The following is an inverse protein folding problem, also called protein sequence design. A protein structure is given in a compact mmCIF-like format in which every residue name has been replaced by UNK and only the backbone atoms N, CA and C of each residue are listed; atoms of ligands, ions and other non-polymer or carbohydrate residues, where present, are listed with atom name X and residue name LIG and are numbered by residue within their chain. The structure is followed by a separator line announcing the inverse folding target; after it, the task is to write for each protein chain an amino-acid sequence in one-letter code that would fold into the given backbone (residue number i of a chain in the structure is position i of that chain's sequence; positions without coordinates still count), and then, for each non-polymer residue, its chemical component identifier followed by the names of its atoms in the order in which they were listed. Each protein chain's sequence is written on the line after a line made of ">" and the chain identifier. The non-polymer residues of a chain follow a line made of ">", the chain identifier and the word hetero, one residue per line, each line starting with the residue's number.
data_IF_815215104087
#
_entry.id   IF_815215104087
#
_cell.length_a   1.000
_cell.length_b   1.000
_cell.length_c   1.000
_cell.angle_alpha   90.00
_cell.angle_beta   90.00
_cell.angle_gamma   90.00
#
_symmetry.space_group_name_H-M   'P 1'
#
loop_
_entity.id
_entity.type
_entity.pdbx_description
1 polymer ?
#
# COMPACT_ATOMS: atom_id res chain seq x y z
N UNK A 1 47.91 -53.64 -65.38
CA UNK A 1 46.42 -53.11 -64.57
C UNK A 1 46.36 -52.70 -63.20
N UNK A 2 46.03 -51.58 -62.97
CA UNK A 2 45.12 -51.40 -61.79
C UNK A 2 46.26 -50.60 -60.60
N UNK A 3 46.50 -49.87 -60.39
CA UNK A 3 45.88 -48.96 -59.25
C UNK A 3 46.07 -49.18 -57.73
N UNK A 4 46.37 -48.38 -56.49
CA UNK A 4 46.09 -46.93 -56.43
C UNK A 4 46.89 -47.25 -54.94
N UNK A 5 47.86 -46.12 -54.18
CA UNK A 5 47.44 -44.65 -54.05
C UNK A 5 46.49 -44.34 -52.92
N UNK A 6 46.49 -43.88 -51.86
CA UNK A 6 47.64 -42.69 -51.02
C UNK A 6 46.32 -42.87 -49.80
N UNK A 7 47.17 -42.12 -48.74
CA UNK A 7 47.40 -41.91 -47.35
C UNK A 7 45.50 -41.53 -47.20
N UNK A 8 45.15 -41.75 -45.84
CA UNK A 8 44.42 -41.35 -44.76
C UNK A 8 44.33 -39.94 -44.60
N UNK A 9 43.66 -38.84 -45.25
CA UNK A 9 43.44 -37.46 -44.97
C UNK A 9 42.58 -37.27 -44.50
N UNK A 10 42.05 -36.55 -43.46
CA UNK A 10 41.48 -35.42 -43.26
C UNK A 10 39.90 -36.15 -42.33
N UNK A 11 39.76 -36.23 -41.29
CA UNK A 11 38.40 -36.19 -40.83
C UNK A 11 37.94 -34.55 -40.45
N UNK A 12 36.83 -34.36 -41.35
CA UNK A 12 35.95 -33.24 -41.07
C UNK A 12 35.28 -33.05 -40.02
N UNK A 13 35.43 -32.23 -39.41
CA UNK A 13 34.72 -31.70 -37.72
C UNK A 13 33.56 -31.70 -38.10
N UNK A 14 32.70 -31.28 -36.97
CA UNK A 14 30.96 -31.83 -37.84
C UNK A 14 30.30 -30.07 -37.74
N UNK A 15 29.50 -29.67 -38.55
CA UNK A 15 29.68 -28.46 -39.19
C UNK A 15 28.73 -27.44 -37.54
N UNK A 16 29.80 -26.65 -37.33
CA UNK A 16 28.68 -26.05 -36.13
C UNK A 16 27.76 -25.59 -36.84
N UNK A 17 26.15 -25.36 -35.88
CA UNK A 17 24.81 -24.27 -36.69
C UNK A 17 25.82 -22.96 -36.80
N UNK A 18 25.75 -22.53 -38.19
CA UNK A 18 26.56 -20.92 -38.08
C UNK A 18 25.03 -20.26 -37.22
N UNK A 19 25.62 -19.58 -36.28
CA UNK A 19 24.15 -18.48 -35.69
C UNK A 19 24.21 -17.51 -37.39
N UNK A 20 23.29 -17.39 -37.88
CA UNK A 20 22.51 -16.18 -38.34
C UNK A 20 23.06 -14.72 -38.03
N UNK A 21 23.93 -14.81 -38.52
CA UNK A 21 24.69 -13.33 -38.58
C UNK A 21 23.81 -12.18 -39.18
N UNK A 22 22.16 -12.57 -38.92
CA UNK A 22 21.23 -10.97 -39.05
C UNK A 22 21.81 -9.59 -38.53
N UNK A 23 22.38 -9.32 -38.83
CA UNK A 23 22.70 -7.82 -38.67
C UNK A 23 21.36 -7.75 -37.64
N UNK A 24 22.13 -7.38 -36.52
CA UNK A 24 21.09 -6.52 -35.63
C UNK A 24 20.91 -5.09 -36.05
N UNK A 25 19.82 -4.77 -36.90
CA UNK A 25 19.95 -3.24 -37.28
C UNK A 25 21.05 -2.28 -36.58
N UNK A 26 21.95 -1.89 -35.87
CA UNK A 26 22.69 -1.07 -35.92
C UNK A 26 22.31 0.54 -36.19
N UNK A 27 21.16 0.56 -35.10
CA UNK A 27 20.63 2.18 -35.58
C UNK A 27 21.85 2.97 -35.40
N UNK A 28 22.15 3.71 -36.28
CA UNK A 28 23.06 4.57 -36.54
C UNK A 28 22.75 5.68 -34.93
N UNK A 29 23.44 5.36 -34.39
CA UNK A 29 23.31 6.70 -33.66
C UNK A 29 22.92 8.47 -33.68
N UNK A 30 23.26 8.33 -34.94
CA UNK A 30 22.82 9.77 -35.59
C UNK A 30 21.69 9.85 -36.51
N UNK A 31 20.64 9.02 -36.34
CA UNK A 31 19.10 8.98 -37.12
C UNK A 31 18.21 9.15 -36.12
N UNK A 32 18.03 8.47 -34.53
CA UNK A 32 17.90 8.72 -33.25
C UNK A 32 17.04 10.39 -33.19
N UNK A 33 16.27 10.64 -33.79
CA UNK A 33 15.91 12.53 -33.22
C UNK A 33 15.68 12.14 -31.88
N UNK A 34 16.14 13.50 -30.84
CA UNK A 34 16.42 13.30 -29.85
C UNK A 34 15.28 13.44 -29.01
N UNK A 35 13.85 13.56 -29.67
CA UNK A 35 12.73 13.01 -29.54
C UNK A 35 12.92 11.56 -29.11
N UNK A 36 13.21 11.00 -29.73
CA UNK A 36 13.28 9.32 -30.01
C UNK A 36 13.79 9.28 -28.60
N UNK A 37 15.29 9.29 -28.25
CA UNK A 37 15.72 9.34 -27.26
C UNK A 37 15.52 9.70 -25.78
N UNK A 38 14.71 10.77 -25.68
CA UNK A 38 13.94 11.34 -24.81
C UNK A 38 12.51 10.42 -24.47
N UNK A 39 11.77 9.89 -25.42
CA UNK A 39 10.67 8.82 -25.70
C UNK A 39 11.41 7.60 -24.71
N UNK A 40 12.07 6.91 -25.42
CA UNK A 40 12.69 5.86 -24.83
C UNK A 40 13.21 5.85 -23.45
N UNK A 41 13.97 7.11 -22.83
CA UNK A 41 14.49 6.79 -21.52
C UNK A 41 13.10 7.68 -20.65
N UNK A 42 12.28 8.30 -21.12
CA UNK A 42 11.05 8.31 -19.88
C UNK A 42 10.23 6.81 -20.25
N UNK A 43 10.00 5.80 -21.00
CA UNK A 43 9.51 5.06 -21.23
C UNK A 43 10.22 3.90 -19.83
N UNK A 44 11.45 3.83 -20.41
CA UNK A 44 12.45 3.12 -19.36
C UNK A 44 11.80 3.50 -17.93
N UNK A 45 11.98 4.61 -17.51
CA UNK A 45 11.74 5.32 -16.21
C UNK A 45 10.11 5.06 -15.65
N UNK A 46 9.61 5.09 -16.54
CA UNK A 46 8.12 5.04 -16.27
C UNK A 46 7.67 2.98 -16.15
N UNK A 47 8.78 2.35 -16.39
CA UNK A 47 8.64 0.97 -16.13
C UNK A 47 9.16 0.82 -14.64
N UNK A 48 10.57 1.34 -14.24
CA UNK A 48 10.85 1.25 -13.37
C UNK A 48 10.02 1.72 -11.98
N UNK A 49 9.80 2.91 -12.28
CA UNK A 49 8.78 3.72 -11.33
C UNK A 49 7.19 2.70 -10.98
N UNK A 50 6.96 2.19 -12.14
CA UNK A 50 5.82 1.16 -11.75
C UNK A 50 5.94 0.19 -11.17
N UNK A 51 7.31 -0.53 -11.67
CA UNK A 51 7.92 -1.88 -10.92
C UNK A 51 8.04 -2.05 -9.73
N UNK A 52 8.39 -0.51 -8.84
CA UNK A 52 8.78 -0.35 -7.64
C UNK A 52 7.46 0.30 -7.03
N UNK A 53 6.69 0.81 -7.51
CA UNK A 53 5.27 1.09 -7.31
C UNK A 53 4.56 -0.46 -6.83
N UNK A 54 4.76 -1.44 -7.98
CA UNK A 54 3.49 -3.07 -7.67
C UNK A 54 4.61 -3.67 -6.48
N UNK A 55 5.88 -3.46 -6.38
CA UNK A 55 6.73 -4.01 -5.52
C UNK A 55 6.27 -3.51 -3.64
N UNK A 56 6.32 -1.95 -3.42
CA UNK A 56 5.70 -1.24 -2.57
C UNK A 56 3.86 -1.97 -2.00
N UNK A 57 3.37 -1.91 -3.09
CA UNK A 57 2.18 -2.63 -3.09
C UNK A 57 1.97 -3.53 -2.68
N UNK A 58 2.69 -4.73 -3.16
CA UNK A 58 2.60 -6.07 -2.74
C UNK A 58 3.08 -6.22 -1.47
N UNK A 59 3.91 -5.73 -1.13
CA UNK A 59 4.75 -5.38 0.55
C UNK A 59 3.54 -5.42 1.32
N UNK A 60 2.80 -3.93 0.94
CA UNK A 60 2.10 -3.58 1.57
C UNK A 60 0.72 -4.49 2.11
N UNK A 61 0.41 -4.94 0.91
CA UNK A 61 -0.71 -5.52 0.56
C UNK A 61 -0.42 -7.07 2.05
N UNK A 62 0.85 -7.27 1.19
CA UNK A 62 1.07 -8.86 2.28
C UNK A 62 1.29 -9.05 4.11
N UNK A 63 1.73 -7.33 4.62
CA UNK A 63 1.46 -6.67 5.80
C UNK A 63 0.35 -6.47 6.06
N UNK A 64 -0.84 -5.95 5.10
CA UNK A 64 -1.86 -5.61 5.48
C UNK A 64 -2.80 -7.12 5.83
N UNK A 65 -2.59 -7.99 5.11
CA UNK A 65 -2.57 -9.76 5.19
C UNK A 65 -2.52 -10.41 6.52
N UNK A 66 -1.70 -10.21 6.42
CA UNK A 66 -0.56 -10.70 7.68
C UNK A 66 -1.76 -9.85 8.77
N UNK A 67 -1.52 -8.72 9.23
CA UNK A 67 -2.05 -8.22 10.50
C UNK A 67 -3.55 -8.74 10.78
N UNK A 68 -4.27 -8.57 9.49
CA UNK A 68 -5.95 -8.83 9.36
C UNK A 68 -5.97 -10.60 9.70
N UNK A 69 -5.31 -11.21 9.27
CA UNK A 69 -5.39 -12.79 9.32
C UNK A 69 -4.65 -12.82 11.85
N UNK A 70 -3.60 -12.42 11.48
CA UNK A 70 -3.47 -11.75 13.11
C UNK A 70 -4.51 -11.31 13.66
N UNK A 71 -5.43 -10.60 13.49
CA UNK A 71 -6.72 -9.91 14.00
C UNK A 71 -7.86 -10.85 14.55
N UNK A 72 -7.70 -11.98 13.31
CA UNK A 72 -8.74 -13.04 13.77
C UNK A 72 -8.83 -13.42 15.07
N UNK A 73 -7.61 -13.90 15.84
CA UNK A 73 -7.82 -14.46 16.98
C UNK A 73 -7.63 -13.24 18.18
N UNK A 74 -7.34 -12.04 17.86
CA UNK A 74 -7.59 -10.85 18.60
C UNK A 74 -9.77 -10.73 18.68
N UNK A 75 -10.01 -11.21 17.17
CA UNK A 75 -11.55 -10.86 17.04
C UNK A 75 -12.11 -12.08 18.55
N UNK A 76 -11.67 -13.34 18.26
CA UNK A 76 -12.13 -14.24 19.08
C UNK A 76 -12.19 -14.47 20.60
N UNK A 77 -10.50 -13.43 20.46
CA UNK A 77 -10.35 -13.45 22.30
C UNK A 77 -11.22 -12.53 22.84
N UNK A 78 -11.51 -11.36 21.96
CA UNK A 78 -12.31 -10.03 22.42
C UNK A 78 -13.98 -10.44 22.73
N UNK A 79 -14.27 -11.46 21.51
CA UNK A 79 -15.78 -11.81 21.74
C UNK A 79 -15.64 -12.70 22.91
N UNK A 80 -15.05 -14.00 23.26
CA UNK A 80 -14.42 -14.56 24.47
C UNK A 80 -14.68 -13.85 25.78
N UNK A 81 -13.82 -13.05 25.82
CA UNK A 81 -13.53 -12.21 27.07
C UNK A 81 -15.36 -11.25 27.05
N UNK A 82 -15.63 -10.79 26.41
CA UNK A 82 -17.52 -9.77 26.18
C UNK A 82 -18.45 -11.19 26.81
N UNK A 83 -18.37 -12.01 26.56
CA UNK A 83 -19.29 -13.50 26.67
C UNK A 83 -19.03 -13.72 28.16
N UNK A 84 -17.51 -13.59 28.58
CA UNK A 84 -16.94 -14.48 29.98
C UNK A 84 -17.13 -13.08 30.93
N UNK A 85 -17.31 -11.58 30.18
CA UNK A 85 -17.56 -10.77 31.63
C UNK A 85 -19.41 -11.04 32.27
N UNK A 86 -19.93 -11.02 31.38
CA UNK A 86 -21.40 -11.70 31.57
C UNK A 86 -21.53 -12.38 33.10
N UNK A 87 -20.96 -13.44 32.64
CA UNK A 87 -20.28 -14.64 33.51
C UNK A 87 -20.13 -14.05 34.77
N UNK A 88 -18.61 -13.70 34.85
CA UNK A 88 -17.92 -13.27 35.64
C UNK A 88 -18.20 -12.46 36.38
N UNK A 89 -19.27 -11.04 36.13
CA UNK A 89 -20.35 -10.34 37.25
C UNK A 89 -21.38 -10.95 37.65
N UNK A 90 -21.80 -11.98 37.12
CA UNK A 90 -22.90 -12.93 37.71
C UNK A 90 -22.41 -13.73 38.78
N UNK A 91 -21.63 -14.45 38.89
CA UNK A 91 -20.08 -14.81 39.49
C UNK A 91 -19.67 -14.16 40.98
N UNK A 92 -19.64 -12.93 40.23
CA UNK A 92 -19.12 -11.87 41.29
C UNK A 92 -20.83 -11.44 42.33
N UNK A 93 -21.52 -11.24 41.40
CA UNK A 93 -23.16 -11.07 42.72
C UNK A 93 -23.33 -12.31 43.29
N UNK A 94 -23.20 -13.29 43.19
CA UNK A 94 -23.27 -14.74 43.69
C UNK A 94 -22.86 -15.10 44.67
N UNK A 95 -21.58 -14.47 44.77
CA UNK A 95 -20.36 -14.55 45.61
C UNK A 95 -20.43 -13.43 46.84
N UNK A 96 -20.75 -12.54 46.78
CA UNK A 96 -21.30 -11.18 47.17
C UNK A 96 -22.53 -11.63 48.05
N UNK A 97 -23.28 -12.35 47.32
CA UNK A 97 -24.98 -12.84 47.80
C UNK A 97 -24.70 -13.92 48.70
N UNK A 98 -23.34 -14.15 48.88
CA UNK A 98 -22.78 -15.36 50.37
C UNK A 98 -23.33 -14.73 51.74
N UNK A 99 -23.12 -13.18 51.84
CA UNK A 99 -22.48 -11.90 52.79
C UNK A 99 -23.85 -11.57 52.65
N UNK A 100 -24.35 -11.03 52.15
CA UNK A 100 -25.75 -10.27 51.55
C UNK A 100 -26.81 -10.52 51.19
N UNK A 101 -27.91 -9.71 51.20
CA UNK A 101 -29.24 -10.33 50.68
C UNK A 101 -28.96 -10.06 48.98
N UNK A 102 -29.10 -10.96 48.15
CA UNK A 102 -29.15 -11.06 46.96
C UNK A 102 -29.73 -9.82 45.47
N UNK A 103 -30.29 -9.07 46.31
CA UNK A 103 -30.53 -7.97 45.46
C UNK A 103 -29.97 -6.86 45.98
N UNK A 104 -28.88 -6.65 47.15
CA UNK A 104 -28.12 -5.93 47.30
C UNK A 104 -26.84 -6.13 46.62
N UNK A 105 -26.19 -7.14 46.59
CA UNK A 105 -24.93 -7.66 46.05
C UNK A 105 -24.87 -7.76 44.65
N UNK A 106 -26.16 -7.67 44.07
CA UNK A 106 -26.30 -7.25 42.37
C UNK A 106 -26.52 -5.83 42.14
N UNK A 107 -26.93 -4.91 43.20
CA UNK A 107 -27.33 -3.53 42.91
C UNK A 107 -25.14 -3.22 43.02
N UNK A 108 -24.50 -3.64 43.95
CA UNK A 108 -23.21 -3.35 44.04
C UNK A 108 -22.94 -3.55 43.06
N UNK A 109 -22.81 -5.14 42.36
CA UNK A 109 -22.07 -5.14 41.37
C UNK A 109 -22.79 -4.90 39.99
N UNK A 110 -23.86 -3.73 40.00
CA UNK A 110 -24.48 -3.06 38.78
C UNK A 110 -23.42 -1.44 38.67
N UNK A 111 -23.14 -1.02 40.63
CA UNK A 111 -22.85 0.24 40.51
C UNK A 111 -21.47 0.10 40.10
N UNK A 112 -20.63 -1.56 40.40
CA UNK A 112 -19.25 -1.04 39.97
C UNK A 112 -19.49 -1.12 38.16
N UNK A 113 -20.67 -1.98 37.27
CA UNK A 113 -20.36 -1.78 36.04
C UNK A 113 -20.68 -0.34 35.74
N UNK A 114 -21.74 0.53 36.60
CA UNK A 114 -21.70 1.93 35.64
C UNK A 114 -19.95 2.54 36.17
N UNK A 115 -19.69 2.68 37.19
CA UNK A 115 -18.31 3.03 37.31
C UNK A 115 -16.92 2.57 36.13
N UNK A 116 -17.35 1.19 35.87
CA UNK A 116 -16.28 1.05 35.15
C UNK A 116 -16.66 1.71 33.50
N UNK A 117 -17.79 1.35 33.22
CA UNK A 117 -18.64 2.06 31.98
C UNK A 117 -18.11 3.72 31.87
N UNK A 118 -18.66 3.77 32.68
CA UNK A 118 -18.04 5.97 32.82
C UNK A 118 -16.29 6.16 32.89
N UNK A 119 -15.88 5.64 33.49
CA UNK A 119 -14.21 5.13 33.23
C UNK A 119 -13.76 4.86 31.82
N UNK A 120 -14.53 3.94 31.18
CA UNK A 120 -13.90 3.78 30.04
C UNK A 120 -14.35 4.73 28.96
N UNK A 121 -15.74 4.87 29.08
CA UNK A 121 -16.29 5.98 28.24
C UNK A 121 -15.36 7.31 28.51
N UNK A 122 -15.07 7.89 29.53
CA UNK A 122 -14.03 8.96 29.83
C UNK A 122 -12.40 8.96 28.75
N UNK A 123 -12.00 7.66 29.19
CA UNK A 123 -10.35 7.52 28.65
C UNK A 123 -10.86 7.42 26.93
N UNK A 124 -12.14 6.76 26.47
CA UNK A 124 -12.84 6.81 25.45
C UNK A 124 -12.58 7.87 24.40
N UNK A 125 -13.49 9.04 25.51
CA UNK A 125 -13.38 10.55 24.93
C UNK A 125 -12.02 11.28 24.80
N UNK A 126 -11.36 10.93 25.83
CA UNK A 126 -10.34 11.60 26.02
C UNK A 126 -9.26 10.81 24.92
N UNK A 127 -8.98 10.14 24.53
CA UNK A 127 -8.77 9.46 23.66
C UNK A 127 -8.77 10.25 22.08
N UNK A 128 -10.32 10.28 21.72
CA UNK A 128 -10.73 10.51 20.16
C UNK A 128 -10.63 12.01 20.67
N UNK A 129 -10.65 12.95 21.59
CA UNK A 129 -10.59 14.69 21.83
C UNK A 129 -8.91 14.61 21.50
N UNK A 130 -7.72 13.87 21.85
CA UNK A 130 -6.45 13.58 21.74
C UNK A 130 -6.23 13.38 20.16
N UNK A 131 -6.68 12.74 19.48
CA UNK A 131 -6.70 12.72 17.75
C UNK A 131 -7.22 14.70 17.66
N UNK A 132 -6.15 15.11 16.81
CA UNK A 132 -5.94 15.92 15.89
C UNK A 132 -6.09 16.01 15.08
N UNK A 133 -6.92 16.67 14.18
CA UNK A 133 -6.91 16.58 12.71
C UNK A 133 -5.73 16.61 12.25
N UNK A 134 -5.29 15.79 11.34
CA UNK A 134 -3.73 16.11 10.14
C UNK A 134 -3.62 17.48 10.16
N UNK A 135 -3.65 18.89 10.74
CA UNK A 135 -4.08 20.45 10.36
C UNK A 135 -2.45 20.37 9.02
N UNK A 136 -1.56 19.93 9.39
CA UNK A 136 -0.46 19.86 8.36
C UNK A 136 -0.76 19.14 6.77
N UNK A 137 -1.90 18.04 6.68
CA UNK A 137 -1.84 17.62 5.37
C UNK A 137 -3.46 18.49 4.89
N UNK A 138 -3.87 18.71 5.68
CA UNK A 138 -4.78 20.06 4.88
C UNK A 138 -4.52 21.30 4.84
N UNK A 139 -3.44 22.00 5.52
CA UNK A 139 -2.77 23.17 4.47
C UNK A 139 -2.05 22.84 3.93
N UNK A 140 -1.20 21.60 3.90
CA UNK A 140 -0.47 21.50 2.00
C UNK A 140 -1.50 20.95 1.12
N UNK A 141 -2.43 20.28 1.55
CA UNK A 141 -3.52 20.04 0.32
C UNK A 141 -4.04 21.40 0.07
N UNK A 142 -4.55 22.13 0.84
CA UNK A 142 -5.26 24.02 0.65
C UNK A 142 -3.88 25.00 -0.31
N UNK A 143 -2.96 24.69 -0.10
CA UNK A 143 -1.57 25.08 -0.53
C UNK A 143 -1.57 24.45 -2.28
N UNK A 144 -1.62 23.43 -2.09
CA UNK A 144 -1.48 22.53 -3.63
C UNK A 144 -2.44 22.67 -4.49
N UNK A 145 -4.26 23.02 -3.97
CA UNK A 145 -4.79 23.28 -4.41
C UNK A 145 -5.17 24.92 -4.80
N UNK A 146 -4.49 25.88 -4.14
CA UNK A 146 -4.47 27.14 -4.40
C UNK A 146 -3.45 27.53 -5.49
N UNK A 147 -2.36 27.01 -5.65
CA UNK A 147 -1.50 26.91 -6.84
C UNK A 147 -1.95 26.52 -8.28
N UNK A 148 -2.78 25.59 -8.01
CA UNK A 148 -3.68 24.74 -8.99
C UNK A 148 -4.63 25.80 -9.45
N UNK A 149 -5.63 26.47 -8.61
CA UNK A 149 -6.68 27.36 -9.11
C UNK A 149 -5.76 29.06 -9.22
N UNK A 150 -4.35 28.89 -8.84
CA UNK A 150 -3.80 30.07 -9.06
C UNK A 150 -3.63 29.99 -10.73
N UNK A 151 -2.89 29.06 -11.33
CA UNK A 151 -2.67 28.68 -12.26
C UNK A 151 -3.47 28.76 -13.49
N UNK A 152 -4.69 28.18 -13.14
CA UNK A 152 -6.12 28.14 -13.89
C UNK A 152 -7.07 29.53 -14.24
N UNK A 153 -6.23 30.59 -13.79
CA UNK A 153 -6.82 31.66 -14.09
C UNK A 153 -5.79 32.70 -14.65
N UNK A 154 -4.35 32.76 -14.84
CA UNK A 154 -3.57 33.03 -15.48
C UNK A 154 -3.52 33.18 -17.00
N UNK A 155 -4.66 31.78 -17.39
CA UNK A 155 -4.86 31.27 -18.82
C UNK A 155 -6.16 32.32 -19.63
N UNK A 156 -6.49 33.06 -18.62
CA UNK A 156 -7.59 33.92 -19.64
C UNK A 156 -7.36 34.84 -20.30
N UNK A 157 -7.33 34.49 -21.66
CA UNK A 157 -6.29 35.15 -22.72
C UNK A 157 -7.25 37.11 -22.53
N UNK A 158 -6.67 37.49 -22.06
CA UNK A 158 -6.11 38.86 -23.00
C UNK A 158 -6.94 39.32 -24.60
N UNK A 159 -8.16 38.84 -24.73
CA UNK A 159 -8.78 38.75 -25.91
C UNK A 159 -9.25 40.73 -26.04
N UNK A 160 -8.75 41.97 -26.07
CA UNK A 160 -9.25 43.20 -26.52
C UNK A 160 -7.60 44.01 -26.72
N UNK A 161 -7.73 45.01 -27.88
CA UNK A 161 -7.58 46.25 -28.12
C UNK A 161 -6.41 46.43 -28.73
N UNK A 162 -5.65 45.89 -29.66
CA UNK A 162 -4.73 46.40 -31.08
C UNK A 162 -5.52 46.29 -32.13
N UNK A 163 -6.85 47.38 -32.44
CA UNK A 163 -7.05 47.54 -33.78
C UNK A 163 -7.59 49.15 -33.87
N UNK A 164 -6.81 50.25 -33.84
CA UNK A 164 -7.06 51.42 -34.31
C UNK A 164 -5.60 52.61 -34.45
N UNK A 165 -5.17 53.05 -35.27
CA UNK A 165 -3.90 53.72 -35.74
C UNK A 165 -3.92 53.37 -37.22
#
# INVERSE_FOLDING_TARGET
>A
MASSTSSNGADVPPVLPSIPLSREPVVPVGQQSIGAIVKDATTHLSTLLRAEVELAKAEVTAEVKKGLQGSVFFIIALVILLFSLFFFFFALGETLAIWLHRAAAFAIVFGIMLVAAGLFALFGYLRVRKIRAPERTISTLKDSAAVLSARGRSQAPELNGHAAG
#
